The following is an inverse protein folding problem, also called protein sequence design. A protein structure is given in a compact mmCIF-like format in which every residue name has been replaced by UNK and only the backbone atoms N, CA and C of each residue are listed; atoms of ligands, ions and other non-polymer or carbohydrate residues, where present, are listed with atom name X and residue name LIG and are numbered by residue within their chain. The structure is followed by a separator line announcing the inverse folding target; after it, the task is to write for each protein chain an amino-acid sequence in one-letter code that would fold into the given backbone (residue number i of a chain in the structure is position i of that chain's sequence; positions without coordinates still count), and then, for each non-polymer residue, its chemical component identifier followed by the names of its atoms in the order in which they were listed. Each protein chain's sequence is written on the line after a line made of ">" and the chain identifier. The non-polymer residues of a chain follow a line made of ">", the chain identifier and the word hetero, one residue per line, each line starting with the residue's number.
data_IF_485227394814
#
_entry.id   IF_485227394814
#
_cell.length_a   1.000
_cell.length_b   1.000
_cell.length_c   1.000
_cell.angle_alpha   90.00
_cell.angle_beta   90.00
_cell.angle_gamma   90.00
#
_symmetry.space_group_name_H-M   'P 1'
#
loop_
_entity.id
_entity.type
_entity.pdbx_description
1 polymer ?
#
# COMPACT_ATOMS: atom_id res chain seq x y z
N UNK A 1 -1.77 -5.75 -31.13
CA UNK A 1 -3.20 -5.48 -31.08
C UNK A 1 -3.98 -5.85 -29.98
N UNK A 2 -4.48 -5.42 -28.79
CA UNK A 2 -5.13 -5.68 -27.36
C UNK A 2 -6.35 -5.88 -27.94
N UNK A 3 -6.95 -7.30 -27.23
CA UNK A 3 -7.86 -7.83 -27.16
C UNK A 3 -9.37 -7.20 -27.90
N UNK A 4 -9.68 -6.10 -27.59
CA UNK A 4 -10.39 -4.61 -27.44
C UNK A 4 -10.67 -4.40 -29.02
N UNK A 5 -9.17 -4.32 -29.60
CA UNK A 5 -9.19 -4.13 -31.24
C UNK A 5 -9.89 -4.99 -32.25
N UNK A 6 -9.43 -6.57 -31.83
CA UNK A 6 -10.41 -7.48 -32.34
C UNK A 6 -11.92 -7.62 -32.35
N UNK A 7 -12.20 -7.21 -31.34
CA UNK A 7 -13.37 -7.55 -30.99
C UNK A 7 -14.07 -6.52 -31.80
N UNK A 8 -14.05 -5.12 -31.83
CA UNK A 8 -14.15 -4.25 -32.27
C UNK A 8 -14.55 -4.19 -33.28
N UNK A 9 -13.44 -5.01 -34.54
CA UNK A 9 -13.10 -5.17 -35.89
C UNK A 9 -14.34 -6.17 -36.63
N UNK A 10 -14.59 -7.65 -35.44
CA UNK A 10 -15.67 -8.28 -35.71
C UNK A 10 -16.94 -7.25 -35.95
N UNK A 11 -17.45 -6.81 -34.60
CA UNK A 11 -18.64 -6.07 -34.71
C UNK A 11 -18.90 -4.98 -36.04
N UNK A 12 -17.66 -4.60 -36.30
CA UNK A 12 -18.07 -3.94 -37.49
C UNK A 12 -17.97 -3.99 -38.79
N UNK A 13 -17.54 -5.43 -38.82
CA UNK A 13 -17.43 -6.42 -40.55
C UNK A 13 -18.91 -6.98 -39.78
N UNK A 14 -19.38 -7.49 -38.96
CA UNK A 14 -20.79 -8.24 -38.59
C UNK A 14 -21.81 -6.86 -38.58
N UNK A 15 -22.05 -6.15 -38.83
CA UNK A 15 -23.27 -4.71 -38.73
C UNK A 15 -22.85 -4.71 -40.60
N UNK A 16 -21.69 -3.98 -41.22
CA UNK A 16 -21.38 -3.56 -42.41
C UNK A 16 -22.12 -5.11 -42.85
N UNK A 17 -21.88 -6.25 -43.11
CA UNK A 17 -22.15 -7.28 -43.83
C UNK A 17 -23.67 -7.64 -43.95
N UNK A 18 -24.41 -7.31 -42.48
CA UNK A 18 -25.75 -7.05 -42.29
C UNK A 18 -26.37 -6.09 -43.43
N UNK A 19 -26.08 -5.11 -43.53
CA UNK A 19 -26.20 -3.78 -43.66
C UNK A 19 -26.05 -4.12 -45.27
N UNK A 20 -24.82 -4.49 -45.80
CA UNK A 20 -24.63 -4.70 -47.42
C UNK A 20 -26.00 -5.80 -47.82
N UNK A 21 -26.30 -6.78 -46.82
CA UNK A 21 -26.89 -8.24 -47.28
C UNK A 21 -28.81 -7.16 -47.47
N UNK A 22 -28.95 -6.41 -46.81
CA UNK A 22 -30.21 -5.49 -46.77
C UNK A 22 -30.18 -4.69 -48.00
N UNK A 23 -28.86 -4.08 -48.77
CA UNK A 23 -28.89 -3.32 -49.92
C UNK A 23 -28.99 -4.54 -51.40
N UNK A 24 -28.75 -5.77 -51.12
CA UNK A 24 -28.32 -6.70 -51.86
C UNK A 24 -30.11 -7.34 -52.20
N UNK A 25 -30.67 -7.51 -51.27
CA UNK A 25 -31.94 -8.13 -51.66
C UNK A 25 -33.54 -7.51 -51.21
N UNK A 26 -33.77 -6.38 -52.21
CA UNK A 26 -34.62 -5.19 -52.10
C UNK A 26 -35.75 -5.89 -52.05
N UNK A 27 -36.77 -6.74 -53.14
CA UNK A 27 -37.74 -7.11 -53.50
C UNK A 27 -38.10 -8.40 -52.55
N UNK A 28 -37.82 -8.63 -51.67
CA UNK A 28 -38.41 -9.89 -50.51
C UNK A 28 -38.60 -9.64 -49.48
N UNK A 29 -40.21 -9.17 -49.51
CA UNK A 29 -40.83 -8.46 -47.59
C UNK A 29 -40.34 -9.72 -46.88
N UNK A 30 -40.63 -10.43 -46.82
CA UNK A 30 -40.79 -11.65 -46.20
C UNK A 30 -38.44 -11.62 -45.40
N UNK A 31 -38.12 -11.55 -46.83
CA UNK A 31 -36.12 -11.61 -45.78
C UNK A 31 -35.79 -10.25 -45.21
N UNK A 32 -36.96 -9.20 -45.81
CA UNK A 32 -36.41 -8.03 -45.19
C UNK A 32 -36.59 -7.92 -44.10
N UNK A 33 -37.73 -8.49 -43.15
CA UNK A 33 -38.46 -8.58 -42.02
C UNK A 33 -37.24 -9.64 -40.76
N UNK A 34 -36.85 -10.60 -41.47
CA UNK A 34 -36.10 -11.25 -40.86
C UNK A 34 -34.60 -11.03 -40.79
N UNK A 35 -34.55 -10.11 -41.72
CA UNK A 35 -32.97 -9.32 -41.90
C UNK A 35 -32.59 -8.34 -40.32
N UNK A 36 -34.27 -7.54 -40.57
CA UNK A 36 -33.97 -6.38 -39.82
C UNK A 36 -34.55 -6.96 -38.20
N UNK A 37 -34.91 -8.59 -37.97
CA UNK A 37 -35.12 -8.73 -36.58
C UNK A 37 -33.72 -9.66 -36.28
N UNK A 38 -33.10 -9.83 -37.41
CA UNK A 38 -31.55 -10.13 -37.16
C UNK A 38 -30.72 -9.42 -36.86
N UNK A 39 -30.63 -8.18 -37.28
CA UNK A 39 -29.92 -6.82 -37.10
C UNK A 39 -29.99 -6.58 -35.38
N UNK A 40 -31.49 -6.29 -35.24
CA UNK A 40 -31.90 -6.06 -34.13
C UNK A 40 -31.66 -6.96 -32.71
N UNK A 41 -31.21 -8.05 -33.27
CA UNK A 41 -30.78 -9.36 -32.35
C UNK A 41 -29.11 -8.78 -31.93
N UNK A 42 -28.91 -8.72 -32.94
CA UNK A 42 -27.26 -8.29 -33.45
C UNK A 42 -26.83 -7.17 -32.77
N UNK A 43 -27.81 -6.07 -32.51
CA UNK A 43 -27.27 -4.93 -31.65
C UNK A 43 -27.66 -5.16 -30.52
N UNK A 44 -28.95 -5.83 -29.82
CA UNK A 44 -28.70 -6.44 -29.00
C UNK A 44 -28.15 -7.06 -27.78
N UNK A 45 -27.29 -7.93 -29.01
CA UNK A 45 -26.49 -8.79 -28.32
C UNK A 45 -25.03 -8.17 -28.17
N UNK A 46 -24.32 -7.25 -29.22
CA UNK A 46 -23.44 -6.58 -28.95
C UNK A 46 -23.59 -5.40 -28.24
N UNK A 47 -24.57 -4.65 -27.31
CA UNK A 47 -24.81 -3.77 -26.66
C UNK A 47 -24.64 -4.80 -25.20
N UNK A 48 -25.38 -5.58 -24.97
CA UNK A 48 -24.89 -6.80 -23.70
C UNK A 48 -23.56 -6.72 -23.73
N UNK A 49 -23.07 -7.35 -24.56
CA UNK A 49 -21.42 -8.21 -24.37
C UNK A 49 -20.54 -6.68 -24.09
N UNK A 50 -20.99 -5.20 -24.27
CA UNK A 50 -20.28 -4.54 -24.12
C UNK A 50 -20.69 -3.90 -22.58
N UNK A 51 -21.98 -4.22 -22.01
CA UNK A 51 -21.82 -3.35 -20.48
C UNK A 51 -21.26 -5.03 -19.70
N UNK A 52 -21.70 -6.52 -20.42
CA UNK A 52 -20.99 -7.00 -19.86
C UNK A 52 -19.42 -6.71 -19.33
N UNK A 53 -18.89 -6.94 -20.69
CA UNK A 53 -17.24 -6.13 -20.48
C UNK A 53 -16.99 -5.30 -19.70
N UNK A 54 -17.93 -4.10 -19.65
CA UNK A 54 -17.62 -3.11 -18.44
C UNK A 54 -17.53 -3.53 -17.43
N UNK A 55 -18.98 -4.47 -16.70
CA UNK A 55 -19.04 -4.48 -15.42
C UNK A 55 -17.87 -5.64 -15.07
N UNK A 56 -17.56 -6.25 -16.20
CA UNK A 56 -16.37 -7.28 -15.51
C UNK A 56 -14.95 -5.91 -15.35
N UNK A 57 -14.74 -5.41 -16.28
CA UNK A 57 -13.48 -4.64 -16.39
C UNK A 57 -13.40 -3.75 -14.72
N UNK A 58 -15.01 -3.31 -14.69
CA UNK A 58 -15.12 -2.61 -13.28
C UNK A 58 -14.78 -3.58 -12.10
N UNK A 59 -15.30 -4.72 -12.64
CA UNK A 59 -15.08 -5.68 -11.07
C UNK A 59 -13.86 -6.33 -10.71
N UNK A 60 -13.05 -6.31 -12.11
CA UNK A 60 -11.66 -6.48 -11.59
C UNK A 60 -10.74 -5.67 -11.55
N UNK A 61 -10.85 -4.50 -11.77
CA UNK A 61 -10.71 -2.56 -11.51
C UNK A 61 -10.02 -2.80 -9.76
N UNK A 62 -11.77 -3.02 -9.47
CA UNK A 62 -12.20 -2.74 -7.89
C UNK A 62 -11.60 -3.93 -7.56
N UNK A 63 -11.27 -5.58 -7.60
CA UNK A 63 -10.54 -6.32 -7.05
C UNK A 63 -9.42 -6.26 -6.85
N UNK A 64 -8.52 -5.25 -7.94
CA UNK A 64 -6.88 -5.57 -7.81
C UNK A 64 -6.76 -3.94 -6.77
N UNK A 65 -7.55 -3.07 -6.85
CA UNK A 65 -7.59 -1.80 -5.46
C UNK A 65 -7.38 -2.53 -4.33
N UNK A 66 -8.57 -3.64 -4.20
CA UNK A 66 -9.19 -4.01 -2.96
C UNK A 66 -7.65 -5.35 -2.40
N UNK A 67 -7.09 -5.50 -3.41
CA UNK A 67 -5.82 -6.65 -2.75
C UNK A 67 -4.92 -5.84 -2.74
N UNK A 68 -4.73 -4.49 -3.32
CA UNK A 68 -3.03 -3.66 -3.23
C UNK A 68 -3.57 -2.80 -2.07
N UNK A 69 -4.50 -2.56 -1.42
CA UNK A 69 -5.14 -1.73 -0.53
C UNK A 69 -4.59 -2.92 0.98
N UNK A 70 -5.07 -4.21 1.20
CA UNK A 70 -4.92 -5.13 1.79
C UNK A 70 -3.74 -5.58 1.90
N UNK A 71 -2.75 -5.45 0.46
CA UNK A 71 -0.99 -5.43 0.51
C UNK A 71 -0.42 -4.53 1.67
N UNK A 72 -0.91 -3.38 1.18
CA UNK A 72 -0.52 -2.14 1.84
C UNK A 72 -0.74 -2.25 3.34
N UNK A 73 -1.41 -2.25 3.77
CA UNK A 73 -2.38 -2.25 5.22
C UNK A 73 -1.47 -3.24 5.83
N UNK A 74 -1.24 -4.93 5.54
CA UNK A 74 -0.28 -5.69 5.88
C UNK A 74 0.69 -5.67 6.12
N UNK A 75 1.36 -4.44 4.77
CA UNK A 75 3.06 -3.83 5.37
C UNK A 75 3.22 -3.31 6.24
N UNK A 76 2.39 -2.36 6.12
CA UNK A 76 2.29 -1.26 7.30
C UNK A 76 2.33 -1.75 9.03
N UNK A 77 1.38 -2.65 9.21
CA UNK A 77 1.29 -3.48 10.32
C UNK A 77 2.87 -4.54 10.58
N UNK A 78 3.00 -5.18 9.89
CA UNK A 78 4.06 -5.36 9.60
C UNK A 78 5.23 -4.76 10.36
N UNK A 79 5.71 -3.65 9.55
CA UNK A 79 6.42 -2.73 9.72
C UNK A 79 6.38 -2.31 11.38
N UNK A 80 5.22 -1.65 11.21
CA UNK A 80 4.83 -0.73 12.94
C UNK A 80 5.11 -1.85 14.09
N UNK A 81 5.07 -3.40 13.74
CA UNK A 81 4.96 -4.89 14.59
C UNK A 81 6.50 -4.42 14.90
N UNK A 82 7.21 -4.70 14.19
CA UNK A 82 8.94 -4.42 14.06
C UNK A 82 9.11 -3.25 15.19
N UNK A 83 8.55 -2.17 14.52
CA UNK A 83 8.35 -1.07 15.50
C UNK A 83 8.25 -1.21 16.90
N UNK A 84 7.31 -1.42 17.05
CA UNK A 84 6.63 -2.15 18.70
C UNK A 84 7.77 -3.02 19.01
N UNK A 85 8.69 -4.09 18.89
CA UNK A 85 9.24 -5.02 19.38
C UNK A 85 11.18 -4.28 19.94
N UNK A 86 11.34 -2.74 18.85
CA UNK A 86 11.99 -2.31 19.16
C UNK A 86 11.75 -1.32 20.59
N UNK A 87 10.55 -0.75 20.47
CA UNK A 87 10.33 0.73 21.62
C UNK A 87 10.04 -0.39 23.24
N UNK A 88 10.60 -2.02 23.07
CA UNK A 88 10.02 -2.43 24.31
C UNK A 88 8.91 -2.04 25.47
N UNK A 89 7.80 -1.50 24.79
CA UNK A 89 6.24 -1.91 25.44
C UNK A 89 5.51 -2.89 25.20
N UNK A 90 4.36 -3.09 25.78
CA UNK A 90 3.31 -4.01 25.26
C UNK A 90 3.73 -4.29 23.83
N UNK A 91 4.47 -4.88 23.39
CA UNK A 91 4.74 -5.04 22.05
C UNK A 91 3.97 -6.25 21.17
N UNK A 92 3.21 -7.21 21.34
CA UNK A 92 2.85 -8.22 21.55
C UNK A 92 1.09 -8.19 21.45
N UNK A 93 0.75 -7.25 22.73
CA UNK A 93 -0.46 -6.69 22.55
C UNK A 93 -1.03 -5.48 21.12
N UNK A 94 0.17 -4.52 21.21
CA UNK A 94 0.03 -3.32 20.40
C UNK A 94 0.31 -3.92 18.45
N UNK A 95 1.25 -4.79 18.55
CA UNK A 95 1.94 -5.16 17.10
C UNK A 95 0.44 -6.46 16.78
N UNK A 96 -0.22 -7.43 17.90
CA UNK A 96 -1.31 -7.89 17.51
C UNK A 96 -2.49 -7.37 17.12
N UNK A 97 -3.08 -5.87 17.85
CA UNK A 97 -3.71 -4.77 17.54
C UNK A 97 -3.96 -4.29 16.02
N UNK A 98 -2.51 -3.79 15.44
CA UNK A 98 -2.43 -3.05 14.43
C UNK A 98 -2.32 -4.00 13.59
N UNK A 99 -1.86 -5.90 13.39
CA UNK A 99 -2.28 -6.73 12.52
C UNK A 99 -3.39 -7.71 12.58
N UNK A 100 -4.38 -7.23 13.18
CA UNK A 100 -5.78 -7.81 13.21
C UNK A 100 -6.85 -6.44 12.73
N UNK A 101 -6.39 -5.22 12.51
CA UNK A 101 -7.01 -4.37 11.73
C UNK A 101 -6.54 -4.21 10.52
N UNK A 102 -5.82 -5.25 9.95
CA UNK A 102 -5.44 -5.17 8.49
C UNK A 102 -6.70 -5.72 7.84
N UNK A 103 -7.53 -6.50 8.15
CA UNK A 103 -8.86 -6.93 7.33
C UNK A 103 -10.02 -6.13 7.38
N UNK A 104 -9.57 -4.82 8.78
CA UNK A 104 -10.68 -4.35 8.84
C UNK A 104 -11.27 -3.44 7.67
N UNK A 105 -12.05 -2.13 7.64
CA UNK A 105 -12.33 -1.12 6.93
C UNK A 105 -10.94 -0.34 7.03
N UNK A 106 -10.61 0.70 5.93
CA UNK A 106 -9.67 1.49 5.70
C UNK A 106 -9.57 2.52 7.08
N UNK A 107 -10.54 2.89 7.55
CA UNK A 107 -11.01 3.60 8.33
C UNK A 107 -10.38 3.29 9.99
N UNK A 108 -10.98 2.13 10.00
CA UNK A 108 -10.67 1.68 11.26
C UNK A 108 -8.95 1.13 11.47
N UNK A 109 -8.59 0.64 10.47
CA UNK A 109 -7.35 0.51 10.51
C UNK A 109 -6.37 1.64 10.24
N UNK A 110 -6.64 3.14 9.87
CA UNK A 110 -5.99 4.24 9.99
C UNK A 110 -5.81 4.60 11.15
N UNK A 111 -7.13 4.01 12.41
CA UNK A 111 -7.72 4.68 13.16
C UNK A 111 -6.66 3.68 14.42
N UNK A 112 -6.86 2.85 14.03
CA UNK A 112 -6.00 1.78 14.62
C UNK A 112 -4.09 2.02 15.00
N UNK A 113 -3.47 2.49 13.48
CA UNK A 113 -2.52 2.39 13.50
C UNK A 113 -2.25 3.82 14.23
N UNK A 114 -3.12 5.05 14.28
CA UNK A 114 -2.73 6.31 15.09
C UNK A 114 -2.71 5.76 16.36
N UNK A 115 -3.63 4.57 16.94
CA UNK A 115 -3.44 4.49 18.51
C UNK A 115 -2.18 3.98 19.09
N UNK A 116 -1.87 2.91 18.48
CA UNK A 116 -0.78 2.30 18.42
C UNK A 116 0.61 3.64 18.21
N UNK A 117 0.69 4.55 16.93
CA UNK A 117 1.26 5.60 17.14
C UNK A 117 1.86 6.38 18.13
N UNK A 118 0.08 6.74 18.71
CA UNK A 118 0.05 7.56 20.24
C UNK A 118 0.81 6.70 21.56
N UNK A 119 0.86 5.16 21.28
CA UNK A 119 1.22 4.88 22.76
C UNK A 119 3.07 4.89 22.24
N UNK A 120 3.55 4.70 21.06
CA UNK A 120 4.91 4.68 20.76
C UNK A 120 5.22 6.11 20.75
N UNK A 121 4.70 7.03 20.86
CA UNK A 121 4.96 8.30 21.15
C UNK A 121 5.21 8.85 22.30
N UNK A 122 4.94 8.37 23.41
CA UNK A 122 4.33 8.38 25.12
C UNK A 122 6.16 7.41 25.47
N UNK A 123 6.23 6.58 24.76
CA UNK A 123 7.31 5.37 25.18
C UNK A 123 8.88 6.28 25.09
N UNK A 124 9.64 6.24 25.99
CA UNK A 124 11.23 6.38 25.83
C UNK A 124 11.92 4.77 25.79
N UNK A 125 11.23 4.01 26.17
CA UNK A 125 12.32 2.98 26.00
C UNK A 125 12.60 2.20 24.95
N UNK A 126 13.77 1.74 24.54
CA UNK A 126 14.44 0.99 23.39
C UNK A 126 15.27 -0.44 23.83
N UNK A 127 14.92 -1.74 23.39
CA UNK A 127 15.45 -2.57 23.20
C UNK A 127 16.50 -2.38 22.25
N UNK A 128 17.96 -2.07 22.68
CA UNK A 128 18.98 -1.93 22.13
C UNK A 128 19.43 -3.15 21.18
N UNK A 129 19.32 -4.74 22.32
CA UNK A 129 19.31 -5.59 20.87
C UNK A 129 18.57 -5.83 19.79
N UNK A 130 16.99 -5.65 19.93
CA UNK A 130 16.16 -5.05 18.92
C UNK A 130 16.33 -4.69 18.10
N UNK A 131 17.14 -2.92 18.47
CA UNK A 131 17.08 -2.66 17.10
C UNK A 131 18.15 -2.58 16.11
N UNK A 132 19.37 -3.46 17.00
CA UNK A 132 20.53 -3.85 15.98
C UNK A 132 20.42 -5.03 15.02
N UNK A 133 19.39 -5.85 15.64
CA UNK A 133 19.34 -7.16 14.62
C UNK A 133 17.89 -6.20 13.53
N UNK A 134 17.11 -5.49 14.03
CA UNK A 134 16.22 -5.06 12.76
C UNK A 134 16.76 -4.11 12.12
N UNK A 135 17.65 -2.93 12.35
CA UNK A 135 17.73 -2.23 11.55
C UNK A 135 17.66 -2.09 10.18
N UNK A 136 18.05 -2.98 9.52
CA UNK A 136 18.61 -3.41 8.09
C UNK A 136 17.14 -3.67 7.09
N UNK A 137 15.93 -4.47 8.23
CA UNK A 137 15.00 -4.72 7.43
C UNK A 137 14.19 -3.80 7.72
N UNK A 138 14.09 -3.20 8.73
CA UNK A 138 13.33 -1.66 8.90
C UNK A 138 13.27 -0.75 7.96
N UNK A 139 15.06 -0.28 7.13
CA UNK A 139 15.31 0.72 6.53
C UNK A 139 15.24 -0.10 5.10
N UNK A 140 15.28 -1.37 4.50
CA UNK A 140 14.81 -1.81 3.04
C UNK A 140 13.49 -1.52 2.79
N UNK A 141 12.52 -1.73 4.24
CA UNK A 141 11.23 -2.24 4.26
C UNK A 141 10.88 -0.19 4.35
N UNK A 142 11.57 0.38 4.51
CA UNK A 142 11.37 1.72 4.18
C UNK A 142 11.76 2.47 2.55
N UNK A 143 12.32 1.31 2.47
CA UNK A 143 13.13 1.95 0.83
C UNK A 143 11.56 1.03 -0.06
N UNK A 144 11.36 -0.11 0.13
CA UNK A 144 10.29 -0.22 -0.27
C UNK A 144 9.30 0.07 -0.26
N UNK A 145 8.11 0.92 0.72
CA UNK A 145 7.60 1.59 0.46
C UNK A 145 7.50 2.69 0.08
N UNK A 146 8.76 3.12 -0.17
CA UNK A 146 9.07 4.45 -1.54
C UNK A 146 8.59 4.19 -2.58
N UNK A 147 8.60 3.33 -3.21
CA UNK A 147 8.95 2.81 -4.25
C UNK A 147 7.76 1.94 -5.33
N UNK A 148 7.66 1.16 -4.09
CA UNK A 148 6.18 0.26 -4.32
C UNK A 148 4.69 0.92 -4.21
N UNK A 149 4.34 1.67 -3.33
CA UNK A 149 3.61 1.76 -2.06
C UNK A 149 2.96 3.69 -2.39
N UNK A 150 3.91 4.36 -2.64
CA UNK A 150 4.09 5.52 -2.56
C UNK A 150 3.07 5.85 -3.67
N UNK A 151 2.95 5.49 -4.60
CA UNK A 151 2.46 5.89 -6.32
C UNK A 151 0.23 5.54 -5.54
N UNK A 152 0.76 4.33 -4.94
CA UNK A 152 -1.04 3.84 -4.53
C UNK A 152 -1.88 5.00 -3.52
N UNK A 153 -1.19 6.17 -3.10
CA UNK A 153 -1.75 6.95 -2.04
C UNK A 153 -1.55 8.52 -2.48
N UNK A 154 -0.34 8.57 -3.60
CA UNK A 154 -0.44 10.23 -3.65
C UNK A 154 -1.33 10.39 -4.90
N UNK A 155 -1.56 11.89 -4.48
CA UNK A 155 -2.83 12.47 -5.54
C UNK A 155 -2.11 13.12 -6.76
N UNK A 156 -0.88 13.71 -6.90
CA UNK A 156 -0.10 13.76 -7.44
C UNK A 156 1.45 13.47 -7.76
N UNK A 157 2.04 13.97 -8.79
CA UNK A 157 3.73 13.48 -9.03
C UNK A 157 4.38 14.53 -8.05
N UNK A 158 4.14 15.77 -7.55
CA UNK A 158 5.00 16.34 -6.63
C UNK A 158 4.44 15.67 -5.19
N UNK A 159 3.44 15.34 -4.92
CA UNK A 159 3.16 14.14 -3.41
C UNK A 159 4.49 13.13 -3.36
N UNK A 160 4.00 12.42 -4.81
CA UNK A 160 4.60 11.63 -4.67
C UNK A 160 6.45 11.68 -4.15
N UNK A 161 7.03 12.43 -5.05
CA UNK A 161 8.42 12.68 -4.87
C UNK A 161 8.75 13.50 -3.88
N UNK A 162 7.78 14.24 -2.74
CA UNK A 162 7.65 14.63 -1.74
C UNK A 162 7.85 13.22 -0.43
N UNK A 163 7.25 12.65 -0.67
CA UNK A 163 6.87 11.24 -0.06
C UNK A 163 8.21 10.27 0.08
N UNK A 164 8.58 10.36 -1.69
CA UNK A 164 9.75 9.39 -1.63
C UNK A 164 10.97 9.74 -0.98
N UNK A 165 11.28 11.28 -1.10
CA UNK A 165 12.68 11.82 -0.07
C UNK A 165 12.19 11.85 0.97
N UNK A 166 11.11 12.19 1.66
CA UNK A 166 11.28 11.53 3.16
C UNK A 166 10.72 10.62 3.86
N UNK A 167 10.58 9.51 2.98
CA UNK A 167 10.94 8.22 3.03
C UNK A 167 12.31 7.49 3.22
N UNK A 168 13.01 8.28 2.29
CA UNK A 168 14.39 7.69 1.75
C UNK A 168 14.85 7.97 2.73
N UNK A 169 14.66 10.01 3.19
CA UNK A 169 16.19 10.37 4.15
C UNK A 169 15.67 9.25 5.57
N UNK A 170 14.53 9.18 5.79
CA UNK A 170 14.38 8.33 7.26
C UNK A 170 14.76 7.26 6.94
N UNK A 171 14.80 6.16 5.88
CA UNK A 171 14.94 4.92 5.81
C UNK A 171 17.01 4.66 5.76
N UNK A 172 17.43 5.87 5.34
CA UNK A 172 19.36 6.01 5.68
C UNK A 172 19.31 6.49 6.50
N UNK A 173 18.60 6.60 7.68
CA UNK A 173 19.27 6.40 9.15
C UNK A 173 18.83 5.52 10.27
N UNK A 174 18.34 4.51 9.41
CA UNK A 174 18.28 3.27 10.07
C UNK A 174 19.85 2.55 9.95
N UNK A 175 20.63 2.64 10.46
CA UNK A 175 21.95 2.89 10.95
C UNK A 175 22.59 1.38 12.08
N UNK A 176 23.49 0.50 11.72
CA UNK A 176 23.70 0.31 12.95
C UNK A 176 24.54 1.17 13.99
N UNK A 177 24.20 1.33 15.59
CA UNK A 177 24.80 2.16 16.19
C UNK A 177 25.76 0.57 17.21
N UNK A 178 27.11 0.93 17.04
CA UNK A 178 28.07 0.45 18.21
C UNK A 178 27.53 0.58 19.59
N UNK A 179 27.71 1.62 20.03
CA UNK A 179 27.18 1.78 21.13
C UNK A 179 25.79 1.00 22.08
N UNK A 180 24.71 0.69 20.93
CA UNK A 180 23.74 -0.59 21.16
C UNK A 180 23.86 -1.66 21.48
N UNK A 181 25.30 -2.45 20.86
CA UNK A 181 25.90 -3.80 20.63
C UNK A 181 25.68 -4.41 21.82
N UNK A 182 25.64 -5.38 21.82
CA UNK A 182 25.50 -6.44 23.16
C UNK A 182 26.66 -6.58 24.10
N UNK A 183 27.84 -6.09 23.58
CA UNK A 183 29.23 -6.18 24.04
C UNK A 183 29.40 -4.37 24.42
N UNK A 184 29.09 -3.56 24.23
CA UNK A 184 28.51 -2.54 25.36
C UNK A 184 28.09 -2.54 25.54
N UNK A 185 26.90 -2.99 25.95
CA UNK A 185 25.83 -3.02 26.39
C UNK A 185 26.37 -3.74 28.04
N UNK A 186 27.25 -4.89 27.47
CA UNK A 186 28.32 -5.79 28.70
C UNK A 186 28.88 -4.74 29.23
N UNK A 187 29.75 -3.69 28.64
CA UNK A 187 30.84 -3.17 28.69
C UNK A 187 30.46 -1.69 30.00
N UNK A 188 28.89 -1.53 29.78
CA UNK A 188 28.36 -0.46 30.66
C UNK A 188 28.22 -0.89 31.54
N UNK A 189 27.54 -2.31 31.75
CA UNK A 189 27.19 -2.44 33.04
C UNK A 189 28.09 -3.35 34.18
N UNK A 190 29.13 -3.59 33.37
CA UNK A 190 30.58 -4.10 34.29
C UNK A 190 31.36 -3.40 34.68
N UNK A 191 31.21 -1.97 35.14
CA UNK A 191 32.88 -0.87 35.22
C UNK A 191 32.62 0.50 35.72
N UNK A 192 33.60 0.45 36.12
CA UNK A 192 33.88 1.90 36.88
C UNK A 192 34.47 3.24 36.06
N UNK A 193 34.67 4.17 36.62
CA UNK A 193 34.76 5.30 36.05
C UNK A 193 35.97 5.62 34.40
N UNK A 194 35.62 6.52 33.81
CA UNK A 194 36.50 6.68 32.79
C UNK A 194 35.91 6.16 31.48
N UNK A 195 36.35 5.39 30.76
CA UNK A 195 35.85 5.12 29.44
C UNK A 195 35.17 4.40 29.32
N UNK A 196 33.88 3.59 30.38
CA UNK A 196 32.82 3.66 30.15
C UNK A 196 31.35 4.81 30.02
N UNK A 197 31.77 6.14 30.92
CA UNK A 197 31.44 6.93 31.18
C UNK A 197 31.02 7.22 30.00
N UNK A 198 32.16 7.63 28.69
CA UNK A 198 32.06 7.70 27.27
C UNK A 198 30.90 6.85 26.69
N UNK A 199 30.93 5.47 27.09
CA UNK A 199 30.32 4.29 25.87
C UNK A 199 28.79 4.95 26.43
N UNK A 200 28.94 4.84 28.16
CA UNK A 200 27.31 4.87 28.23
C UNK A 200 26.53 6.62 27.77
N UNK A 201 27.06 7.81 27.47
CA UNK A 201 26.57 8.60 26.88
C UNK A 201 26.64 8.20 25.53
N UNK A 202 27.21 8.01 24.13
CA UNK A 202 26.73 7.41 23.54
C UNK A 202 26.08 6.38 23.27
N UNK A 203 25.51 5.35 24.75
CA UNK A 203 24.14 4.76 24.32
C UNK A 203 22.68 5.74 24.87
N UNK A 204 23.57 6.15 25.85
CA UNK A 204 22.15 7.18 25.71
C UNK A 204 21.99 8.24 24.82
N UNK A 205 22.94 8.80 23.53
CA UNK A 205 22.60 9.32 22.25
C UNK A 205 22.25 8.45 21.13
N UNK A 206 22.29 7.81 20.79
CA UNK A 206 22.03 6.11 20.22
C UNK A 206 20.76 5.71 20.54
N UNK A 207 19.89 5.79 21.59
CA UNK A 207 19.02 5.69 22.28
C UNK A 207 17.81 6.86 21.94
N UNK A 208 18.52 8.16 22.23
CA UNK A 208 17.70 9.03 21.69
C UNK A 208 17.14 9.49 19.84
N UNK A 209 18.41 8.92 19.27
CA UNK A 209 18.12 8.93 17.71
C UNK A 209 17.07 7.95 17.60
N UNK A 210 17.24 6.50 17.89
CA UNK A 210 16.17 5.62 17.84
C UNK A 210 15.11 6.21 18.42
N UNK A 211 14.72 6.34 19.33
CA UNK A 211 13.32 7.22 19.90
C UNK A 211 12.80 7.88 18.70
N UNK A 212 13.72 8.90 18.31
CA UNK A 212 13.63 9.92 17.28
C UNK A 212 13.15 9.22 15.93
N UNK A 213 13.76 8.59 15.36
CA UNK A 213 13.69 7.63 13.75
C UNK A 213 12.77 6.54 14.26
N UNK A 214 11.83 6.09 14.95
CA UNK A 214 10.80 5.36 15.16
C UNK A 214 9.51 6.01 15.30
N UNK A 215 9.66 7.39 15.74
CA UNK A 215 8.40 8.22 15.69
C UNK A 215 8.50 9.16 14.45
N UNK A 216 9.38 9.17 13.75
CA UNK A 216 9.53 9.59 12.52
C UNK A 216 9.06 8.72 11.57
N UNK A 217 9.57 7.37 11.37
CA UNK A 217 9.02 6.05 10.80
C UNK A 217 7.26 6.00 11.15
N UNK A 218 6.91 5.97 12.31
CA UNK A 218 5.70 5.88 12.93
C UNK A 218 4.66 7.15 12.05
N UNK A 219 5.17 8.19 12.39
CA UNK A 219 3.79 9.34 11.80
C UNK A 219 4.03 9.47 9.79
N UNK A 220 4.98 8.84 9.50
CA UNK A 220 4.96 8.39 8.32
C UNK A 220 3.82 7.62 7.70
N UNK A 221 3.72 6.42 8.98
CA UNK A 221 3.01 5.03 9.06
C UNK A 221 1.51 5.68 8.48
N UNK A 222 1.16 6.63 9.72
CA UNK A 222 0.21 7.29 10.51
C UNK A 222 -0.36 8.22 9.05
N UNK A 223 0.26 8.98 8.75
CA UNK A 223 0.01 9.64 7.33
C UNK A 223 -0.44 9.06 6.47
N UNK A 224 0.37 7.90 6.12
CA UNK A 224 0.01 7.20 4.40
C UNK A 224 -1.37 6.12 4.73
N UNK A 225 -1.45 5.91 6.40
CA UNK A 225 -2.69 5.41 6.62
C UNK A 225 -4.22 6.07 6.42
N UNK A 226 -3.69 7.42 6.86
CA UNK A 226 -4.92 8.30 6.74
C UNK A 226 -4.97 8.80 5.64
N UNK A 227 -4.48 8.45 4.06
CA UNK A 227 -4.14 9.06 2.64
C UNK A 227 -4.71 7.63 2.10
N UNK A 228 -4.42 6.36 2.35
CA UNK A 228 -5.56 5.63 1.74
C UNK A 228 -7.04 5.61 2.39
N UNK A 229 -7.60 5.92 3.74
CA UNK A 229 -8.65 6.39 3.77
C UNK A 229 -8.98 6.96 2.50
N UNK A 230 -8.80 8.47 2.39
CA UNK A 230 -9.22 9.27 1.13
C UNK A 230 -9.29 9.14 -0.32
N UNK A 231 -8.21 7.77 -0.54
CA UNK A 231 -8.35 7.27 -1.43
C UNK A 231 -9.42 6.44 -2.00
N UNK A 232 -9.92 5.76 -0.62
CA UNK A 232 -10.74 4.46 -0.72
C UNK A 232 -12.64 5.38 -0.98
N UNK A 233 -12.67 6.53 -0.29
CA UNK A 233 -13.61 7.32 -0.75
C UNK A 233 -13.86 7.70 -2.03
N UNK A 234 -13.17 7.81 -2.68
CA UNK A 234 -12.96 8.49 -4.35
C UNK A 234 -13.33 7.08 -5.18
N UNK A 235 -12.66 6.10 -4.44
CA UNK A 235 -13.40 4.89 -5.47
C UNK A 235 -14.37 4.22 -5.66
N UNK A 236 -15.42 4.36 -4.44
CA UNK A 236 -16.46 4.33 -3.85
C UNK A 236 -17.68 5.50 -4.47
N UNK A 237 -17.50 6.63 -4.98
CA UNK A 237 -18.05 7.31 -5.55
C UNK A 237 -18.07 7.74 -7.08
#
# INVERSE_FOLDING_TARGET
>A
MSKLTRTHILIILLVATASLGFLAYPNLKSAQHALEELLWILIGAVFTAFMIEGLLNRDLENRRAKESEFAFRTFVAVLLSRICSIRSEDHETLAAKAIGAVTSSSGEFATTVKQVANVLHTSQSVDASRYNALYISVGEELRRLSTDYIRVFARSEQEIVQSYLAITRIADRWIYFDALSDWAQEAIKGAGEGEHATLALKSVEAKEEVVSLTNETVHQLVELARRATRKGLRLKT
#
